data_IF_122932793075
#
_entry.id   IF_122932793075
#
_cell.length_a   1.000
_cell.length_b   1.000
_cell.length_c   1.000
_cell.angle_alpha   90.00
_cell.angle_beta   90.00
_cell.angle_gamma   90.00
#
_symmetry.space_group_name_H-M   'P 1'
#
loop_
_entity.id
_entity.type
_entity.pdbx_description
1 polymer ?
#
# COMPACT_ATOMS: atom_id res chain seq x y z
N UNK A 1 31.10 8.25 49.15
CA UNK A 1 30.61 8.80 48.43
C UNK A 1 31.26 9.58 47.36
N UNK A 2 31.81 9.39 46.77
CA UNK A 2 33.06 10.64 45.70
C UNK A 2 32.69 12.07 45.43
N UNK A 3 33.03 12.72 45.37
CA UNK A 3 32.13 14.38 45.67
C UNK A 3 32.73 14.34 44.24
N UNK A 4 32.12 14.29 43.17
CA UNK A 4 32.37 14.88 41.42
C UNK A 4 32.54 16.39 41.73
N UNK A 5 33.87 16.69 41.01
CA UNK A 5 34.47 18.10 40.40
C UNK A 5 33.59 18.91 40.07
N UNK A 6 33.69 19.79 40.19
CA UNK A 6 32.30 20.88 39.75
C UNK A 6 32.65 21.07 38.17
N UNK A 7 33.85 20.85 37.68
CA UNK A 7 34.15 20.65 36.12
C UNK A 7 33.54 19.22 35.50
N UNK A 8 33.78 18.17 36.22
CA UNK A 8 33.17 16.81 35.92
C UNK A 8 31.73 16.87 36.02
N UNK A 9 30.73 18.05 36.92
CA UNK A 9 29.39 18.16 36.73
C UNK A 9 29.01 19.00 35.40
N UNK A 10 29.98 20.03 34.97
CA UNK A 10 29.62 20.93 34.08
C UNK A 10 30.03 20.06 32.71
N UNK A 11 31.04 19.24 32.35
CA UNK A 11 31.22 18.45 31.33
C UNK A 11 30.09 17.28 31.10
N UNK A 12 29.59 16.61 32.20
CA UNK A 12 28.26 15.96 32.19
C UNK A 12 26.68 16.87 31.28
N UNK A 13 26.98 18.29 32.61
CA UNK A 13 25.64 18.43 31.92
C UNK A 13 25.76 19.08 30.73
N UNK A 14 26.49 19.30 29.80
CA UNK A 14 26.88 19.63 28.60
C UNK A 14 26.80 18.45 27.94
N UNK A 15 27.41 17.46 27.83
CA UNK A 15 27.29 16.10 27.30
C UNK A 15 25.67 15.82 27.37
N UNK A 16 25.00 15.94 28.43
CA UNK A 16 23.52 15.17 28.42
C UNK A 16 22.86 16.35 27.49
N UNK A 17 23.50 17.74 27.64
CA UNK A 17 22.21 18.43 26.32
C UNK A 17 22.88 18.07 24.64
N UNK A 18 24.15 17.92 24.74
CA UNK A 18 24.23 17.67 23.32
C UNK A 18 23.74 16.13 22.63
N UNK A 19 23.97 15.10 23.71
CA UNK A 19 23.04 13.95 23.71
C UNK A 19 21.71 14.08 23.32
N UNK A 20 20.78 14.61 24.09
CA UNK A 20 19.48 14.97 24.35
C UNK A 20 19.07 15.93 22.48
N UNK A 21 20.14 16.95 22.25
CA UNK A 21 19.85 17.03 20.90
C UNK A 21 19.93 16.26 19.72
N UNK A 22 20.65 15.34 19.87
CA UNK A 22 21.30 14.43 19.14
C UNK A 22 20.10 13.21 18.43
N UNK A 23 19.69 12.80 19.91
CA UNK A 23 18.74 11.78 20.21
C UNK A 23 17.31 12.94 18.98
N UNK A 24 17.21 14.06 19.71
CA UNK A 24 15.98 14.63 19.17
C UNK A 24 16.02 14.44 17.70
N UNK A 25 17.08 15.12 17.37
CA UNK A 25 17.49 15.12 15.57
C UNK A 25 17.50 13.85 14.95
N UNK A 26 18.07 13.07 15.57
CA UNK A 26 17.60 11.23 14.92
C UNK A 26 16.07 11.13 14.90
N UNK A 27 15.73 11.25 16.31
CA UNK A 27 14.05 10.88 15.45
C UNK A 27 13.52 11.59 14.93
N UNK A 28 13.46 12.90 14.64
CA UNK A 28 12.56 13.91 13.92
C UNK A 28 13.29 13.29 12.62
N UNK A 29 14.41 13.08 12.01
CA UNK A 29 14.77 12.37 10.74
C UNK A 29 14.36 11.11 10.72
N UNK A 30 14.33 9.82 11.27
CA UNK A 30 13.39 8.51 11.39
C UNK A 30 11.83 9.09 10.67
N UNK A 31 11.52 9.96 11.72
CA UNK A 31 9.95 10.43 10.85
C UNK A 31 9.64 10.98 9.89
N UNK A 32 10.68 11.78 9.53
CA UNK A 32 10.65 12.19 8.41
C UNK A 32 10.35 11.33 7.50
N UNK A 33 11.73 10.55 7.74
CA UNK A 33 11.80 9.26 5.94
C UNK A 33 10.73 8.22 5.88
N UNK A 34 10.78 8.19 7.76
CA UNK A 34 9.58 6.91 7.32
C UNK A 34 8.02 7.74 6.46
N UNK A 35 7.56 8.65 6.58
CA UNK A 35 6.81 9.68 5.98
C UNK A 35 6.49 9.97 4.73
N UNK A 36 8.25 9.98 4.32
CA UNK A 36 8.10 9.78 2.96
C UNK A 36 8.18 9.06 1.97
N UNK A 37 8.71 7.63 2.91
CA UNK A 37 8.57 6.56 2.32
C UNK A 37 7.07 5.82 2.06
N UNK A 38 6.22 5.86 2.79
CA UNK A 38 4.97 5.55 2.98
C UNK A 38 3.93 6.56 1.93
N UNK A 39 4.09 7.82 1.73
CA UNK A 39 3.96 9.33 1.11
C UNK A 39 4.50 8.84 -0.93
N UNK A 40 5.08 8.38 -0.71
CA UNK A 40 5.92 7.69 -2.04
C UNK A 40 5.67 6.17 -2.26
N UNK A 41 5.11 5.69 -1.26
CA UNK A 41 4.70 4.28 -1.77
C UNK A 41 2.89 4.36 -1.93
N UNK A 42 2.23 5.33 -1.48
CA UNK A 42 0.97 5.45 -1.64
C UNK A 42 0.94 6.12 -3.08
N UNK A 43 1.69 6.95 -3.51
CA UNK A 43 1.76 7.63 -4.52
C UNK A 43 1.67 6.42 -5.84
N UNK A 44 2.76 5.67 -5.56
CA UNK A 44 2.85 5.02 -6.86
C UNK A 44 2.24 3.94 -6.79
N UNK A 45 1.15 3.26 -5.93
CA UNK A 45 0.11 2.62 -5.94
C UNK A 45 -1.37 3.55 -6.41
N UNK A 46 -1.51 4.38 -6.38
CA UNK A 46 -2.53 5.62 -6.48
C UNK A 46 -2.45 5.72 -8.14
N UNK A 47 -0.91 6.12 -8.44
CA UNK A 47 -0.74 6.57 -9.88
C UNK A 47 -0.86 5.34 -10.95
N UNK A 48 -0.59 4.08 -10.11
CA UNK A 48 -1.23 2.23 -10.59
C UNK A 48 -2.16 2.41 -11.23
N UNK A 49 -3.11 2.30 -10.04
CA UNK A 49 -4.38 2.04 -9.79
C UNK A 49 -5.18 3.22 -10.65
N UNK A 50 -4.71 4.47 -11.15
CA UNK A 50 -5.17 5.51 -11.89
C UNK A 50 -5.21 5.02 -13.25
N UNK A 51 -3.83 4.51 -13.67
CA UNK A 51 -3.52 4.09 -15.04
C UNK A 51 -4.25 2.83 -15.76
N UNK A 52 -4.23 1.93 -14.66
CA UNK A 52 -4.65 1.04 -14.97
C UNK A 52 -6.56 1.42 -15.07
N UNK A 53 -7.03 1.44 -14.29
CA UNK A 53 -8.58 2.13 -14.11
C UNK A 53 -8.67 2.94 -15.83
N UNK A 54 -7.85 4.01 -16.05
CA UNK A 54 -7.94 4.77 -17.13
C UNK A 54 -8.07 3.73 -18.68
N UNK A 55 -7.22 3.13 -18.65
CA UNK A 55 -6.93 1.79 -19.73
C UNK A 55 -8.40 1.27 -19.69
N UNK A 56 -8.42 0.86 -18.18
CA UNK A 56 -10.01 -0.59 -18.19
C UNK A 56 -11.32 0.37 -18.99
N UNK A 57 -11.37 1.63 -18.80
CA UNK A 57 -12.36 2.64 -19.27
C UNK A 57 -12.36 2.80 -20.62
N UNK A 58 -11.07 2.71 -21.19
CA UNK A 58 -11.69 2.77 -22.45
C UNK A 58 -11.57 1.47 -23.21
N UNK A 59 -10.84 0.52 -22.83
CA UNK A 59 -11.75 -1.24 -22.84
C UNK A 59 -13.28 -1.22 -22.72
N UNK A 60 -13.52 -0.90 -22.13
CA UNK A 60 -15.31 -0.37 -21.60
C UNK A 60 -16.27 -0.27 -22.98
N UNK A 61 -15.59 1.35 -23.34
CA UNK A 61 -16.48 1.55 -24.04
C UNK A 61 -15.92 1.58 -25.74
N UNK A 62 -15.24 0.50 -25.84
CA UNK A 62 -14.77 -0.51 -27.00
C UNK A 62 -15.33 -1.69 -27.15
N UNK A 63 -16.41 -1.79 -27.81
CA UNK A 63 -17.32 -3.00 -27.25
C UNK A 63 -16.74 -4.52 -28.86
N UNK A 64 -15.46 -3.92 -29.28
CA UNK A 64 -14.78 -4.72 -30.18
C UNK A 64 -13.98 -5.78 -29.18
N UNK A 65 -13.34 -5.03 -28.20
CA UNK A 65 -12.24 -5.88 -27.11
C UNK A 65 -13.22 -6.59 -26.30
N UNK A 66 -12.60 -7.46 -25.59
CA UNK A 66 -13.32 -8.76 -24.75
C UNK A 66 -12.88 -8.26 -23.16
N UNK A 67 -13.30 -7.00 -22.62
CA UNK A 67 -12.94 -6.81 -21.10
C UNK A 67 -12.82 -7.74 -20.41
N UNK A 68 -12.81 -8.84 -20.17
CA UNK A 68 -12.28 -9.77 -19.20
C UNK A 68 -11.54 -10.56 -19.88
N UNK A 69 -11.48 -10.77 -20.93
CA UNK A 69 -9.78 -11.13 -21.52
C UNK A 69 -8.46 -10.21 -20.72
N UNK A 70 -8.81 -8.36 -21.64
CA UNK A 70 -7.69 -8.01 -21.30
C UNK A 70 -7.47 -7.43 -19.82
N UNK A 71 -8.58 -7.48 -18.62
CA UNK A 71 -8.00 -7.62 -17.26
C UNK A 71 -7.04 -8.50 -17.03
N UNK A 72 -7.94 -10.05 -17.74
CA UNK A 72 -6.99 -11.32 -17.27
C UNK A 72 -5.57 -10.95 -17.36
N UNK A 73 -5.20 -10.68 -19.10
CA UNK A 73 -3.99 -10.29 -19.37
C UNK A 73 -3.10 -9.57 -18.69
N UNK A 74 -3.79 -8.37 -18.20
CA UNK A 74 -3.22 -7.17 -17.61
C UNK A 74 -2.53 -7.60 -16.09
N UNK A 75 -3.81 -8.36 -15.33
CA UNK A 75 -3.18 -9.39 -14.21
C UNK A 75 -2.14 -9.99 -13.97
N UNK A 76 -2.23 -11.30 -15.01
CA UNK A 76 -1.67 -12.06 -15.53
C UNK A 76 0.23 -12.01 -15.60
N UNK A 77 -0.02 -11.28 -16.68
CA UNK A 77 1.45 -10.59 -17.41
C UNK A 77 1.87 -9.02 -16.73
N UNK A 78 1.43 -8.75 -15.73
CA UNK A 78 1.86 -7.90 -14.90
C UNK A 78 3.53 -7.79 -14.83
N UNK A 79 4.32 -6.91 -15.50
CA UNK A 79 5.91 -6.39 -15.42
C UNK A 79 5.92 -6.41 -13.41
N UNK A 80 5.20 -6.05 -12.84
CA UNK A 80 5.75 -5.76 -11.52
C UNK A 80 5.19 -6.80 -10.48
N UNK A 81 4.66 -7.69 -10.79
CA UNK A 81 4.63 -8.91 -10.00
C UNK A 81 5.18 -8.69 -8.80
N UNK A 82 6.84 -8.43 -8.09
CA UNK A 82 7.71 -8.23 -7.55
C UNK A 82 7.46 -7.14 -6.64
N UNK A 83 6.27 -6.04 -6.72
CA UNK A 83 6.16 -5.02 -6.10
C UNK A 83 5.04 -5.25 -5.81
N UNK A 84 4.04 -5.58 -6.72
CA UNK A 84 2.82 -5.33 -6.20
C UNK A 84 1.98 -6.39 -6.08
N UNK A 85 1.16 -7.19 -5.66
CA UNK A 85 0.11 -7.63 -6.28
C UNK A 85 -1.40 -6.95 -6.56
N UNK A 86 -1.61 -7.65 -7.90
CA UNK A 86 -3.09 -7.39 -8.71
C UNK A 86 -3.90 -8.63 -8.90
N UNK A 87 -5.39 -7.91 -7.83
CA UNK A 87 -6.60 -8.96 -7.63
C UNK A 87 -7.42 -8.07 -8.39
N UNK A 88 -8.25 -9.40 -9.05
CA UNK A 88 -9.58 -8.70 -9.76
C UNK A 88 -10.54 -9.43 -8.36
N UNK A 89 -12.06 -8.33 -8.10
CA UNK A 89 -12.74 -9.28 -7.19
C UNK A 89 -14.12 -8.93 -7.61
N UNK A 90 -14.62 -10.41 -7.67
CA UNK A 90 -16.40 -10.33 -8.51
C UNK A 90 -17.22 -9.42 -7.47
N UNK A 91 -18.50 -9.35 -8.12
CA UNK A 91 -19.87 -8.85 -7.45
C UNK A 91 -19.78 -9.56 -6.16
N UNK A 92 -19.55 -10.57 -5.42
CA UNK A 92 -19.61 -11.06 -4.14
C UNK A 92 -18.54 -10.82 -2.91
N UNK A 93 -17.62 -9.94 -3.73
CA UNK A 93 -16.55 -9.41 -3.00
C UNK A 93 -15.47 -10.34 -2.76
N UNK A 94 -15.58 -11.45 -3.75
CA UNK A 94 -14.28 -12.63 -3.53
C UNK A 94 -13.04 -12.56 -4.86
N UNK A 95 -11.93 -12.19 -4.11
CA UNK A 95 -10.80 -12.49 -4.67
C UNK A 95 -10.72 -13.66 -6.34
N UNK A 96 -11.01 -13.32 -7.17
CA UNK A 96 -10.69 -14.32 -8.38
C UNK A 96 -10.20 -14.49 -9.57
N UNK A 97 -8.52 -13.65 -9.58
CA UNK A 97 -7.90 -13.55 -10.04
C UNK A 97 -6.94 -12.58 -9.65
N UNK A 98 -5.94 -13.24 -9.71
CA UNK A 98 -4.41 -12.74 -8.84
C UNK A 98 -3.08 -13.05 -9.63
N UNK A 99 -1.88 -12.12 -9.63
CA UNK A 99 -1.05 -11.87 -10.56
C UNK A 99 0.01 -12.60 -9.74
N UNK A 100 -0.07 -12.84 -8.81
CA UNK A 100 0.56 -14.13 -8.13
C UNK A 100 0.72 -15.54 -8.21
N UNK A 101 -1.05 -15.57 -8.78
CA UNK A 101 -0.91 -17.28 -8.96
C UNK A 101 -1.78 -17.39 -7.72
N UNK A 102 -2.06 -17.20 -6.82
CA UNK A 102 -2.52 -17.97 -5.30
C UNK A 102 -3.98 -17.75 -5.95
N UNK A 103 -4.39 -19.26 -5.74
CA UNK A 103 -6.15 -19.00 -5.28
C UNK A 103 -6.54 -18.70 -3.88
N UNK A 104 -7.21 -17.41 -3.37
CA UNK A 104 -7.85 -17.31 -2.35
C UNK A 104 -8.77 -17.85 -1.91
N UNK A 105 -8.44 -18.71 -1.41
CA UNK A 105 -9.42 -19.71 -0.48
C UNK A 105 -10.79 -18.96 0.58
N UNK A 106 -10.18 -18.46 1.32
CA UNK A 106 -10.62 -17.99 2.48
C UNK A 106 -10.82 -16.11 1.78
N UNK A 107 -12.25 -15.42 2.51
CA UNK A 107 -12.73 -14.22 2.05
C UNK A 107 -12.10 -13.81 2.98
N UNK A 108 -10.84 -12.87 2.56
CA UNK A 108 -9.83 -11.66 3.73
C UNK A 108 -10.87 -10.36 3.98
N UNK A 109 -10.82 -9.95 5.15
CA UNK A 109 -11.52 -8.36 5.37
C UNK A 109 -11.03 -8.04 4.25
N UNK A 110 -11.46 -6.78 3.86
CA UNK A 110 -10.31 -5.57 2.63
C UNK A 110 -11.40 -4.38 2.57
N UNK A 111 -10.99 -3.55 3.80
CA UNK A 111 -11.35 -2.06 4.11
C UNK A 111 -11.15 -1.01 3.19
N UNK A 112 -10.11 -1.40 2.29
CA UNK A 112 -10.20 -0.80 0.86
C UNK A 112 -11.44 -0.54 0.06
N UNK A 113 -11.53 -2.09 -0.60
CA UNK A 113 -13.08 -2.49 -0.94
C UNK A 113 -14.21 -1.92 -0.79
N UNK A 114 -14.24 -2.34 0.64
CA UNK A 114 -15.61 -1.58 1.58
C UNK A 114 -15.37 0.33 1.67
N UNK A 115 -14.16 0.99 1.48
CA UNK A 115 -14.21 2.09 1.12
C UNK A 115 -14.54 2.38 0.12
N UNK A 116 -13.79 1.80 -0.85
CA UNK A 116 -13.76 2.11 -2.49
C UNK A 116 -15.33 1.78 -3.23
N UNK A 117 -16.94 1.39 -2.03
CA UNK A 117 -17.77 0.82 -2.83
C UNK A 117 -18.47 1.84 -1.86
N UNK A 118 -17.87 2.97 -1.08
CA UNK A 118 -18.82 4.03 -0.21
C UNK A 118 -18.07 5.03 -1.34
N UNK A 119 -17.18 5.52 -1.66
CA UNK A 119 -16.30 6.27 -2.28
C UNK A 119 -17.24 6.89 -3.29
N UNK A 120 -17.56 8.14 -3.67
CA UNK A 120 -17.72 8.88 -4.79
C UNK A 120 -17.01 8.58 -5.83
N UNK A 121 -15.83 8.79 -5.37
CA UNK A 121 -14.61 8.42 -6.65
C UNK A 121 -14.63 6.79 -6.95
N UNK A 122 -14.98 6.13 -5.88
CA UNK A 122 -15.19 4.39 -6.70
C UNK A 122 -13.45 3.75 -6.09
N UNK A 123 -13.26 4.50 -5.43
CA UNK A 123 -11.74 4.39 -5.16
C UNK A 123 -11.49 4.13 -3.61
N UNK A 124 -10.67 3.11 -2.89
CA UNK A 124 -10.87 2.95 -1.36
C UNK A 124 -9.10 2.77 -0.98
N UNK A 125 -8.79 2.54 -0.17
CA UNK A 125 -7.20 2.93 0.22
C UNK A 125 -7.29 1.88 1.88
N UNK A 126 -6.22 1.79 1.61
CA UNK A 126 -5.95 0.69 3.34
C UNK A 126 -4.66 0.61 3.32
N UNK A 127 -3.94 0.96 4.68
CA UNK A 127 -2.75 0.30 5.03
C UNK A 127 -2.86 -0.27 6.94
N UNK A 128 -2.25 -1.47 6.40
CA UNK A 128 -2.59 -2.29 7.89
C UNK A 128 -2.07 -3.01 8.11
N UNK A 129 -2.47 -4.13 8.87
CA UNK A 129 -2.28 -6.01 9.04
C UNK A 129 -3.23 -6.55 8.16
N UNK A 130 -2.84 -7.53 7.58
CA UNK A 130 -3.20 -9.03 6.61
C UNK A 130 -3.59 -9.79 8.31
N UNK A 131 -4.83 -10.26 7.71
CA UNK A 131 -4.74 -11.87 8.92
C UNK A 131 -3.57 -12.65 8.89
N UNK A 132 -2.49 -12.90 8.07
CA UNK A 132 -0.80 -13.48 8.45
C UNK A 132 -0.47 -12.28 8.89
N UNK A 133 -0.70 -11.47 9.44
CA UNK A 133 -0.23 -10.10 10.25
C UNK A 133 0.75 -9.51 9.68
N UNK A 134 0.84 -9.76 7.82
CA UNK A 134 2.11 -9.33 7.29
C UNK A 134 1.24 -7.42 7.30
N UNK A 135 2.36 -6.57 6.79
CA UNK A 135 2.06 -5.02 6.72
C UNK A 135 1.87 -4.60 5.66
N UNK A 136 0.83 -4.63 4.94
CA UNK A 136 0.15 -3.93 3.73
C UNK A 136 -0.48 -2.71 3.77
N UNK A 137 -0.26 -2.12 2.25
CA UNK A 137 -0.52 -1.25 1.77
C UNK A 137 -1.93 -1.47 0.49
N UNK A 138 -3.14 -1.04 0.52
CA UNK A 138 -3.82 -1.52 -0.22
C UNK A 138 -4.78 -0.45 -0.91
N UNK A 139 -4.93 -0.65 -2.29
CA UNK A 139 -5.78 0.68 -2.88
C UNK A 139 -6.76 -0.39 -4.01
N UNK A 140 -8.02 -0.44 -3.91
CA UNK A 140 -9.06 -1.01 -4.39
C UNK A 140 -9.45 0.07 -5.39
N UNK A 141 -10.07 -0.17 -6.79
CA UNK A 141 -10.25 0.78 -7.45
C UNK A 141 -12.06 0.02 -8.29
N UNK A 142 -12.93 0.81 -7.84
CA UNK A 142 -14.63 0.21 -8.64
C UNK A 142 -14.51 -0.14 -10.27
N UNK A 143 -14.91 -0.97 -10.60
CA UNK A 143 -14.74 -1.13 -12.26
C UNK A 143 -16.47 -0.94 -12.45
N UNK A 144 -16.83 0.50 -12.91
CA UNK A 144 -18.00 0.98 -13.24
C UNK A 144 -19.14 0.15 -14.48
N UNK A 145 -19.09 -1.23 -14.25
CA UNK A 145 -19.83 -2.03 -15.42
C UNK A 145 -20.32 -3.17 -14.36
N UNK A 146 -21.77 -3.28 -14.80
CA UNK A 146 -23.01 -4.28 -14.48
C UNK A 146 -22.47 -5.59 -15.03
N UNK A 147 -22.40 -5.35 -16.38
CA UNK A 147 -22.09 -6.76 -17.41
C UNK A 147 -20.49 -7.30 -17.45
N UNK A 148 -19.29 -6.73 -16.08
CA UNK A 148 -18.34 -7.18 -16.74
C UNK A 148 -18.27 -8.25 -15.54
N UNK A 149 -17.53 -9.02 -15.84
CA UNK A 149 -17.36 -10.61 -14.41
C UNK A 149 -16.90 -9.61 -13.27
N UNK A 150 -15.67 -9.01 -13.33
CA UNK A 150 -15.33 -8.01 -12.16
C UNK A 150 -15.62 -6.92 -11.68
N UNK A 151 -15.61 -6.67 -10.30
CA UNK A 151 -16.46 -5.60 -9.74
C UNK A 151 -15.69 -4.12 -9.17
N UNK A 152 -14.41 -4.97 -9.28
CA UNK A 152 -13.29 -4.03 -8.54
C UNK A 152 -11.99 -4.66 -9.13
N UNK A 153 -10.63 -3.87 -9.20
CA UNK A 153 -9.25 -4.63 -8.95
C UNK A 153 -8.79 -3.77 -7.98
N UNK A 154 -7.99 -4.50 -7.47
CA UNK A 154 -6.95 -4.37 -5.85
C UNK A 154 -5.78 -3.96 -6.23
N UNK A 155 -4.72 -3.32 -6.23
CA UNK A 155 -3.23 -3.89 -5.73
C UNK A 155 -3.33 -2.96 -4.44
N UNK A 156 -1.79 -4.57 -3.72
CA UNK A 156 -1.19 -4.44 -2.76
C UNK A 156 -0.16 -4.72 -2.73
N UNK A 157 0.55 -3.60 -1.75
CA UNK A 157 1.77 -3.69 -1.64
C UNK A 157 2.42 -4.53 -0.27
N UNK A 158 3.53 -4.88 -0.25
CA UNK A 158 4.02 -5.73 1.24
C UNK A 158 4.69 -4.26 1.41
N UNK A 159 4.57 -4.00 2.85
CA UNK A 159 5.39 -3.08 3.32
C UNK A 159 6.58 -3.43 4.82
N UNK A 160 6.79 -4.68 4.57
CA UNK A 160 8.10 -5.34 5.00
C UNK A 160 8.83 -5.26 5.08
N UNK A 161 9.34 -4.54 3.23
CA UNK A 161 10.65 -3.97 2.29
C UNK A 161 10.69 -2.89 3.07
N UNK A 162 9.65 -1.73 3.30
CA UNK A 162 9.86 -0.30 3.70
C UNK A 162 10.59 -0.56 5.03
N UNK A 163 9.85 -1.62 6.05
CA UNK A 163 10.21 -1.47 7.28
C UNK A 163 11.12 -2.05 7.96
N UNK A 164 11.87 -2.67 7.09
CA UNK A 164 13.41 -3.39 7.00
C UNK A 164 14.55 -2.47 6.60
N UNK A 165 14.25 -1.70 5.67
CA UNK A 165 15.01 -0.35 5.70
C UNK A 165 15.43 0.79 6.29
N UNK A 166 14.18 0.82 6.72
CA UNK A 166 14.21 2.03 8.39
C UNK A 166 14.98 1.43 9.70
N UNK A 167 15.24 0.03 9.82
CA UNK A 167 15.53 -0.46 11.10
C UNK A 167 17.18 -0.62 10.45
#
# INVERSE_FOLDING_TARGET
MAVKSITQRWILNSLSIILAIILLAAAAFSLSIYNLYYSAARTALTSRANIASGILLRVLDDNSVDFNAELRDLIENSEEKDKFEITAIDHKGRVVLSSSGFSYTRQEEMPDYEEAQKSASGMGYYVGKTQSGEKIMAITVMIPSVTAKYSAMRYVASMESVDRQLL
#
